data_IF_762036987825
#
_entry.id   IF_762036987825
#
_cell.length_a   1.000
_cell.length_b   1.000
_cell.length_c   1.000
_cell.angle_alpha   90.00
_cell.angle_beta   90.00
_cell.angle_gamma   90.00
#
_symmetry.space_group_name_H-M   'P 1'
#
loop_
_entity.id
_entity.type
_entity.pdbx_description
1 polymer ?
#
# COMPACT_ATOMS: atom_id res chain seq x y z
N UNK A 1 -15.14 -3.03 15.26
CA UNK A 1 -15.77 -2.95 13.96
C UNK A 1 -14.27 -3.36 13.37
N UNK A 2 -14.26 -4.06 12.09
CA UNK A 2 -13.10 -4.37 11.35
C UNK A 2 -14.14 -2.99 9.69
N UNK A 3 -12.46 -2.67 9.56
CA UNK A 3 -12.39 -1.95 8.15
C UNK A 3 -11.44 -2.51 7.50
N UNK A 4 -12.23 -2.83 6.04
CA UNK A 4 -11.04 -3.54 4.97
C UNK A 4 -11.38 -2.76 3.23
N UNK A 5 -10.56 -2.26 3.38
CA UNK A 5 -10.57 -1.37 2.10
C UNK A 5 -9.14 -0.56 2.12
N UNK A 6 -8.89 -0.21 0.54
CA UNK A 6 -7.55 0.42 0.47
C UNK A 6 -8.05 1.80 -0.66
N UNK A 7 -7.06 1.67 -1.15
CA UNK A 7 -6.47 3.26 -2.28
C UNK A 7 -8.18 3.34 -3.00
N UNK A 8 -8.61 2.78 -3.24
CA UNK A 8 -9.77 2.69 -4.18
C UNK A 8 -9.34 2.64 -5.43
N UNK A 9 -9.91 3.51 -6.85
CA UNK A 9 -8.88 3.31 -8.26
C UNK A 9 -7.88 3.99 -8.31
N UNK A 10 -7.31 4.80 -7.19
CA UNK A 10 -5.93 5.05 -7.49
C UNK A 10 -4.91 4.54 -7.65
N UNK A 11 -4.84 3.55 -6.44
CA UNK A 11 -3.84 2.39 -6.08
C UNK A 11 -3.78 1.36 -7.69
N UNK A 12 -5.10 0.92 -8.02
CA UNK A 12 -5.30 0.36 -9.22
C UNK A 12 -4.80 0.82 -10.51
N UNK A 13 -4.93 2.15 -10.75
CA UNK A 13 -4.17 2.87 -11.93
C UNK A 13 -2.54 3.32 -11.92
N UNK A 14 -2.66 3.73 -10.24
CA UNK A 14 -0.59 3.42 -10.13
C UNK A 14 -0.41 1.92 -10.46
N UNK A 15 -0.83 1.31 -10.31
CA UNK A 15 -0.66 -0.15 -10.82
C UNK A 15 -0.34 -0.37 -12.17
N UNK A 16 -1.37 0.02 -13.12
CA UNK A 16 -1.89 -0.13 -14.43
C UNK A 16 -0.63 1.19 -15.32
N UNK A 17 -0.53 1.94 -14.53
CA UNK A 17 0.99 2.99 -15.22
C UNK A 17 2.00 2.39 -15.08
N UNK A 18 2.42 2.13 -13.94
CA UNK A 18 3.53 1.33 -13.66
C UNK A 18 4.09 0.12 -14.24
N UNK A 19 3.15 -1.07 -14.44
CA UNK A 19 3.47 -1.91 -15.32
C UNK A 19 3.37 -1.93 -17.29
N UNK A 20 3.13 -0.78 -17.17
CA UNK A 20 3.33 -0.13 -18.99
C UNK A 20 4.80 -0.29 -18.65
N UNK A 21 5.14 1.04 -17.65
CA UNK A 21 6.68 1.87 -17.91
C UNK A 21 7.67 0.27 -17.81
N UNK A 22 7.10 -0.87 -16.71
CA UNK A 22 7.83 -1.43 -16.82
C UNK A 22 8.45 -2.74 -17.55
N UNK A 23 7.04 -3.37 -18.15
CA UNK A 23 7.21 -3.60 -19.49
C UNK A 23 8.02 -3.04 -20.56
N UNK A 24 7.92 -2.25 -20.55
CA UNK A 24 9.02 -1.47 -21.54
C UNK A 24 10.29 -1.38 -21.23
N UNK A 25 10.24 -0.89 -20.04
CA UNK A 25 12.17 -1.23 -18.82
C UNK A 25 12.30 -2.52 -19.43
N UNK A 26 11.85 -3.52 -19.70
CA UNK A 26 12.55 -5.27 -19.08
C UNK A 26 13.18 -4.78 -20.36
N UNK A 27 12.79 -4.66 -21.76
CA UNK A 27 13.25 -4.56 -23.14
C UNK A 27 14.61 -3.75 -23.07
N UNK A 28 14.72 -2.81 -21.99
CA UNK A 28 15.94 -1.94 -21.98
C UNK A 28 17.15 -2.53 -21.66
N UNK A 29 16.42 -3.54 -20.04
CA UNK A 29 17.75 -4.11 -19.38
C UNK A 29 17.86 -5.73 -19.85
N UNK A 30 17.47 -6.02 -20.71
CA UNK A 30 17.46 -7.52 -21.54
C UNK A 30 16.82 -8.12 -20.87
N UNK A 31 15.72 -8.49 -20.04
CA UNK A 31 14.96 -9.13 -18.59
C UNK A 31 14.20 -10.12 -19.58
N UNK A 32 14.32 -11.15 -19.33
CA UNK A 32 12.83 -12.10 -19.74
C UNK A 32 12.33 -12.87 -18.89
N UNK A 33 11.07 -13.10 -18.59
CA UNK A 33 10.32 -13.51 -17.54
C UNK A 33 9.75 -14.73 -17.77
N UNK A 34 9.62 -16.22 -17.52
CA UNK A 34 8.43 -17.08 -17.82
C UNK A 34 6.67 -16.78 -18.16
N UNK A 35 6.23 -15.54 -17.50
CA UNK A 35 5.13 -15.41 -17.55
C UNK A 35 5.33 -13.67 -17.89
N UNK A 36 4.40 -13.37 -19.04
CA UNK A 36 4.79 -11.53 -18.87
C UNK A 36 3.93 -10.94 -17.58
N UNK A 37 3.35 -11.46 -17.04
CA UNK A 37 2.22 -11.22 -15.61
C UNK A 37 3.50 -11.04 -14.48
N UNK A 38 5.01 -11.90 -14.64
CA UNK A 38 6.05 -11.23 -13.23
C UNK A 38 6.56 -9.97 -13.93
N UNK A 39 6.00 -9.31 -14.82
CA UNK A 39 7.16 -7.86 -15.41
C UNK A 39 7.64 -7.50 -14.24
N UNK A 40 8.95 -7.23 -14.10
CA UNK A 40 9.98 -6.93 -13.32
C UNK A 40 11.31 -5.53 -14.16
N UNK A 41 12.21 -4.99 -12.80
CA UNK A 41 13.24 -4.56 -13.39
C UNK A 41 14.17 -4.76 -11.90
N UNK A 42 15.27 -4.13 -12.13
CA UNK A 42 15.94 -3.90 -10.71
C UNK A 42 15.69 -2.88 -9.93
N UNK A 43 15.56 -2.81 -8.39
CA UNK A 43 15.19 -2.07 -7.76
C UNK A 43 15.67 -0.80 -7.70
N UNK A 44 17.15 -0.50 -8.21
CA UNK A 44 17.86 0.84 -8.36
C UNK A 44 17.60 1.49 -9.98
N UNK A 45 16.55 0.97 -10.67
CA UNK A 45 16.31 1.46 -11.69
C UNK A 45 15.38 2.96 -11.85
N UNK A 46 15.39 4.22 -12.36
CA UNK A 46 14.47 5.16 -12.68
C UNK A 46 13.13 4.51 -12.53
N UNK A 47 12.78 3.67 -12.91
CA UNK A 47 11.67 3.18 -13.53
C UNK A 47 10.82 2.10 -12.28
N UNK A 48 11.71 1.58 -11.43
CA UNK A 48 11.34 1.18 -9.67
C UNK A 48 11.14 1.95 -8.97
N UNK A 49 12.12 3.08 -9.05
CA UNK A 49 12.10 4.38 -8.04
C UNK A 49 10.81 4.58 -8.25
N UNK A 50 10.45 5.35 -9.50
CA UNK A 50 9.30 6.02 -9.86
C UNK A 50 7.95 5.09 -9.44
N UNK A 51 7.87 3.70 -9.51
CA UNK A 51 7.13 2.95 -9.39
C UNK A 51 6.64 3.19 -7.53
N UNK A 52 8.05 3.08 -6.89
CA UNK A 52 8.16 2.95 -5.37
C UNK A 52 7.38 4.35 -5.08
N UNK A 53 7.50 5.46 -5.19
CA UNK A 53 7.06 6.56 -5.13
C UNK A 53 5.59 6.62 -4.98
N UNK A 54 4.92 6.25 -6.61
CA UNK A 54 3.84 6.41 -6.89
C UNK A 54 3.25 5.48 -5.86
N UNK A 55 3.89 4.29 -5.53
CA UNK A 55 3.06 3.30 -4.65
C UNK A 55 2.83 3.70 -3.37
N UNK A 56 3.80 4.23 -2.92
CA UNK A 56 3.83 4.55 -1.24
C UNK A 56 2.71 5.63 -1.70
N UNK A 57 2.68 6.74 -2.34
CA UNK A 57 1.69 8.34 -2.44
C UNK A 57 0.30 6.96 -2.57
N UNK A 58 0.17 6.31 -2.96
CA UNK A 58 -1.72 5.30 -3.29
C UNK A 58 -1.73 4.45 -2.03
N UNK A 59 -0.55 4.07 -1.27
CA UNK A 59 -0.96 3.63 -0.05
C UNK A 59 -1.37 4.54 1.09
N UNK A 60 -0.16 5.78 1.18
CA UNK A 60 -0.77 6.84 2.27
C UNK A 60 -2.41 7.28 1.85
N UNK A 61 -2.52 7.22 0.49
CA UNK A 61 -4.04 7.64 0.27
C UNK A 61 -4.92 6.23 0.66
N UNK A 62 -4.78 5.22 0.93
CA UNK A 62 -5.35 4.01 1.71
C UNK A 62 -5.44 4.32 2.90
N UNK A 63 -4.26 4.68 3.22
CA UNK A 63 -4.28 4.84 5.09
C UNK A 63 -5.21 6.41 5.34
N UNK A 64 -5.24 7.28 4.92
CA UNK A 64 -6.17 8.10 5.19
C UNK A 64 -7.70 7.76 4.64
N UNK A 65 -7.93 7.21 3.67
CA UNK A 65 -8.98 6.78 3.47
C UNK A 65 -9.96 6.39 4.88
N UNK A 66 -8.99 5.13 5.21
CA UNK A 66 -9.29 4.22 5.93
C UNK A 66 -9.43 5.17 7.58
N UNK A 67 -8.72 6.36 7.74
CA UNK A 67 -8.93 6.81 8.68
C UNK A 67 -10.03 8.00 9.07
N UNK A 68 -10.39 8.39 7.53
CA UNK A 68 -11.85 9.23 7.36
C UNK A 68 -12.96 8.19 7.41
N UNK A 69 -13.05 6.91 7.37
CA UNK A 69 -14.10 6.17 7.53
C UNK A 69 -14.53 5.53 9.18
N UNK A 70 -12.80 5.45 9.37
CA UNK A 70 -12.51 5.61 11.39
C UNK A 70 -13.39 7.17 11.84
N UNK A 71 -13.21 8.26 11.13
CA UNK A 71 -13.84 9.22 11.76
C UNK A 71 -15.40 8.90 11.74
N UNK A 72 -15.87 8.77 10.84
CA UNK A 72 -17.02 8.72 10.36
C UNK A 72 -18.07 7.53 11.12
N UNK A 73 -17.71 6.21 11.11
CA UNK A 73 -17.55 5.28 12.49
C UNK A 73 -17.93 5.83 13.99
N UNK A 74 -16.90 6.38 14.19
CA UNK A 74 -17.03 7.12 15.56
C UNK A 74 -17.99 7.95 15.73
N UNK A 75 -18.35 8.87 14.86
CA UNK A 75 -19.32 9.78 15.07
C UNK A 75 -21.12 8.93 14.74
N UNK A 76 -20.96 7.56 13.81
CA UNK A 76 -22.62 7.12 13.84
C UNK A 76 -22.63 5.73 15.50
N UNK A 77 -21.36 5.87 15.93
CA UNK A 77 -22.23 4.96 17.31
C UNK A 77 -21.66 6.28 18.47
N UNK A 78 -21.53 7.06 18.14
CA UNK A 78 -21.50 8.17 19.37
C UNK A 78 -22.91 8.76 19.24
N UNK A 79 -23.61 8.50 17.65
CA UNK A 79 -25.04 9.29 17.72
C UNK A 79 -26.26 8.06 18.35
N UNK A 80 -26.07 6.88 17.94
CA UNK A 80 -26.70 5.74 18.17
C UNK A 80 -26.22 5.73 19.22
N UNK A 81 -25.63 5.79 20.23
CA UNK A 81 -25.59 5.13 21.58
C UNK A 81 -25.08 6.02 22.61
N UNK A 82 -25.28 7.05 22.12
CA UNK A 82 -25.43 8.57 22.69
C UNK A 82 -24.34 8.64 24.15
N UNK A 83 -22.63 7.98 23.30
CA UNK A 83 -22.07 8.11 24.75
C UNK A 83 -20.75 8.65 23.92
N UNK A 84 -19.79 9.38 24.61
CA UNK A 84 -18.58 9.66 23.82
C UNK A 84 -17.49 8.70 23.31
N UNK A 85 -16.45 8.82 22.50
CA UNK A 85 -15.53 7.70 22.36
C UNK A 85 -15.09 7.18 23.46
N UNK A 86 -14.59 7.84 24.86
CA UNK A 86 -13.79 7.55 25.95
C UNK A 86 -14.79 6.10 26.70
N UNK A 87 -16.08 6.63 26.75
CA UNK A 87 -17.07 5.37 27.33
C UNK A 87 -17.33 4.63 26.39
N UNK A 88 -17.18 4.95 25.23
CA UNK A 88 -16.78 3.24 23.96
C UNK A 88 -16.07 2.79 23.78
N UNK A 89 -14.92 2.92 24.72
CA UNK A 89 -13.30 2.41 24.53
C UNK A 89 -13.02 2.32 23.15
N UNK A 90 -13.52 3.40 22.10
CA UNK A 90 -13.57 2.75 20.48
C UNK A 90 -12.14 3.93 20.10
N UNK A 91 -11.61 3.10 20.67
CA UNK A 91 -9.48 3.27 20.00
C UNK A 91 -9.25 2.17 18.87
N UNK A 92 -8.41 2.57 17.56
CA UNK A 92 -7.97 1.95 16.83
C UNK A 92 -6.48 0.82 17.15
N UNK A 93 -7.37 -0.73 17.06
CA UNK A 93 -6.35 -1.14 17.83
C UNK A 93 -5.26 -1.37 17.17
N UNK A 94 -5.36 -1.86 15.54
CA UNK A 94 -4.62 -1.35 14.83
C UNK A 94 -4.68 -1.59 13.38
N UNK A 95 -3.52 -0.76 12.33
CA UNK A 95 -3.99 -0.86 10.72
C UNK A 95 -2.61 -1.40 10.35
N UNK A 96 -3.30 -2.07 9.30
CA UNK A 96 -2.29 -3.34 8.50
C UNK A 96 -2.47 -3.20 6.91
N UNK A 97 -1.74 -2.98 6.03
CA UNK A 97 -1.68 -3.41 5.20
C UNK A 97 -1.53 -4.64 4.44
N UNK A 98 -1.92 -4.93 3.12
CA UNK A 98 -2.03 -6.58 2.88
C UNK A 98 -0.92 -6.61 1.29
N UNK A 99 -1.54 -5.42 0.93
CA UNK A 99 -0.74 -5.52 -0.70
C UNK A 99 0.04 -3.98 -0.54
N UNK A 100 1.30 -4.06 -0.46
CA UNK A 100 2.69 -3.09 -0.38
C UNK A 100 3.64 -3.78 -0.49
N UNK A 101 4.58 -3.00 -0.92
CA UNK A 101 6.20 -3.23 -0.91
C UNK A 101 6.89 -2.18 0.22
N UNK A 102 7.78 -2.85 0.82
CA UNK A 102 8.36 -2.21 1.70
C UNK A 102 9.77 -2.77 1.59
N UNK A 103 10.58 -1.28 2.22
CA UNK A 103 12.22 -1.78 2.30
C UNK A 103 12.41 -2.00 3.47
N UNK A 104 13.12 -3.27 4.15
CA UNK A 104 12.78 -3.54 5.40
C UNK A 104 14.57 -4.28 5.58
N UNK A 105 14.92 -4.44 7.24
CA UNK A 105 16.03 -4.87 7.29
C UNK A 105 16.08 -6.72 7.76
N UNK A 106 16.56 -7.12 6.93
CA UNK A 106 16.61 -8.94 7.18
C UNK A 106 17.99 -9.51 7.63
N UNK A 107 17.70 -10.55 8.33
CA UNK A 107 19.03 -11.11 8.15
C UNK A 107 19.46 -12.34 7.71
N UNK A 108 20.25 -12.63 6.91
CA UNK A 108 20.19 -13.79 5.86
C UNK A 108 21.58 -14.20 6.04
N UNK A 109 21.62 -15.06 6.37
CA UNK A 109 23.39 -16.40 6.74
C UNK A 109 23.55 -15.38 8.01
N UNK A 110 23.44 -15.05 8.94
CA UNK A 110 23.95 -14.36 9.84
C UNK A 110 24.47 -12.77 9.82
N UNK A 111 23.76 -12.43 8.44
CA UNK A 111 24.15 -10.96 8.07
C UNK A 111 23.46 -9.97 7.99
N UNK A 112 23.31 -9.40 8.02
CA UNK A 112 21.95 -8.03 8.18
C UNK A 112 22.05 -7.36 6.97
N UNK A 113 21.33 -7.71 6.17
CA UNK A 113 20.51 -6.96 4.60
C UNK A 113 19.44 -6.01 4.65
N UNK A 114 19.53 -5.39 3.58
CA UNK A 114 18.39 -3.83 3.51
C UNK A 114 18.33 -4.41 2.02
#
# INVERSE_FOLDING_TARGET
>A
VMVHTGSRALGHQVCTDSLRNVEQAMKKYDIKVPDRELACVPADTPEAQNYLSSMASAANFGFNNRQLITHWLRQSFQDYFRKSLDELDFKLIYGVCHNILKIEEHEVNGKKIK
#
